data_IF_038957101756
#
_entry.id   IF_038957101756
#
_cell.length_a   1.000
_cell.length_b   1.000
_cell.length_c   1.000
_cell.angle_alpha   90.00
_cell.angle_beta   90.00
_cell.angle_gamma   90.00
#
_symmetry.space_group_name_H-M   'P 1'
#
loop_
_entity.id
_entity.type
_entity.pdbx_description
1 polymer ?
#
# COMPACT_ATOMS: atom_id res chain seq x y z
N UNK A 1 -19.08 -7.54 2.97
CA UNK A 1 -18.83 -7.10 1.64
C UNK A 1 -17.69 -8.81 1.09
N UNK A 2 -17.82 -8.34 0.00
CA UNK A 2 -17.07 -9.92 -1.04
C UNK A 2 -15.73 -9.25 -1.93
N UNK A 3 -14.59 -9.85 -1.94
CA UNK A 3 -13.44 -9.76 -2.50
C UNK A 3 -13.09 -11.15 -2.88
N UNK A 4 -12.16 -10.85 -4.20
CA UNK A 4 -11.30 -11.77 -4.71
C UNK A 4 -9.72 -11.92 -3.90
N UNK A 5 -9.28 -13.01 -3.84
CA UNK A 5 -7.63 -13.05 -3.57
C UNK A 5 -6.92 -14.39 -4.76
N UNK A 6 -6.13 -13.46 -5.40
CA UNK A 6 -5.70 -14.22 -6.21
C UNK A 6 -3.62 -13.94 -6.42
N UNK A 7 -3.44 -15.23 -5.89
CA UNK A 7 -1.39 -15.06 -5.66
C UNK A 7 -0.99 -15.43 -7.30
N UNK A 8 -0.44 -14.31 -7.95
CA UNK A 8 0.97 -14.21 -8.98
C UNK A 8 2.16 -13.99 -8.48
N UNK A 9 2.82 -14.62 -9.74
CA UNK A 9 4.76 -14.39 -9.61
C UNK A 9 4.66 -13.82 -10.93
N UNK A 10 5.49 -12.15 -11.37
CA UNK A 10 5.83 -11.58 -12.03
C UNK A 10 7.53 -11.74 -12.13
N UNK A 11 7.84 -11.46 -13.07
CA UNK A 11 9.28 -11.62 -13.50
C UNK A 11 10.07 -10.27 -14.31
N UNK A 12 9.46 -9.89 -12.32
CA UNK A 12 9.71 -8.21 -12.62
C UNK A 12 10.36 -8.10 -11.13
N UNK A 13 11.07 -7.26 -11.06
CA UNK A 13 11.82 -6.83 -10.09
C UNK A 13 11.09 -5.91 -8.73
N UNK A 14 11.27 -6.25 -7.27
CA UNK A 14 10.47 -5.55 -6.66
C UNK A 14 9.90 -4.62 -6.35
N UNK A 15 11.47 -4.09 -6.63
CA UNK A 15 11.47 -2.34 -6.63
C UNK A 15 11.02 -1.66 -8.09
N UNK A 16 10.45 -2.31 -9.14
CA UNK A 16 10.23 -2.12 -10.45
C UNK A 16 8.47 -1.59 -9.93
N UNK A 17 8.05 -0.81 -9.77
CA UNK A 17 6.49 -0.79 -9.15
C UNK A 17 5.48 -0.57 -10.16
N UNK A 18 6.34 0.71 -10.87
CA UNK A 18 5.49 0.94 -11.80
C UNK A 18 5.19 0.02 -13.23
N UNK A 19 6.27 -0.77 -13.71
CA UNK A 19 6.02 -2.02 -14.61
C UNK A 19 5.23 -2.99 -14.12
N UNK A 20 4.97 -3.32 -12.34
CA UNK A 20 4.36 -4.30 -11.93
C UNK A 20 2.76 -3.94 -11.79
N UNK A 21 2.73 -2.78 -12.22
CA UNK A 21 1.35 -1.85 -12.01
C UNK A 21 0.76 -1.95 -13.26
N UNK A 22 1.37 -1.58 -14.11
CA UNK A 22 1.18 -1.85 -16.06
C UNK A 22 0.70 -3.00 -16.20
N UNK A 23 1.36 -4.05 -15.87
CA UNK A 23 1.09 -5.24 -16.17
C UNK A 23 -0.08 -5.81 -15.21
N UNK A 24 -0.13 -5.45 -14.10
CA UNK A 24 -1.48 -6.03 -13.33
C UNK A 24 -2.90 -5.09 -13.81
N UNK A 25 -2.27 -4.11 -14.53
CA UNK A 25 -3.64 -3.11 -15.04
C UNK A 25 -4.00 -3.73 -16.43
N UNK A 26 -3.08 -3.96 -17.19
CA UNK A 26 -3.02 -4.45 -18.35
C UNK A 26 -3.97 -5.99 -18.50
N UNK A 27 -3.59 -6.76 -17.38
CA UNK A 27 -3.76 -8.10 -16.74
C UNK A 27 -5.71 -8.34 -16.82
N UNK A 28 -5.75 -7.19 -15.61
CA UNK A 28 -7.04 -7.14 -15.59
C UNK A 28 -7.92 -6.16 -16.02
N UNK A 29 -7.58 -5.74 -16.86
CA UNK A 29 -8.44 -4.95 -18.23
C UNK A 29 -8.83 -6.04 -19.34
N UNK A 30 -8.10 -7.16 -19.41
CA UNK A 30 -8.28 -8.10 -20.79
C UNK A 30 -9.45 -8.65 -19.92
N UNK A 31 -8.55 -9.43 -19.14
CA UNK A 31 -9.84 -10.57 -18.50
C UNK A 31 -10.90 -10.06 -17.81
N UNK A 32 -11.36 -8.90 -16.98
CA UNK A 32 -12.29 -8.92 -16.75
C UNK A 32 -12.99 -7.05 -17.95
N UNK A 33 -12.53 -7.68 -18.99
CA UNK A 33 -13.17 -6.60 -20.35
C UNK A 33 -13.69 -5.28 -19.58
N UNK A 34 -13.20 -4.56 -18.26
CA UNK A 34 -13.10 -3.11 -17.73
C UNK A 34 -12.15 -2.88 -16.75
N UNK A 35 -11.81 -1.75 -16.66
CA UNK A 35 -11.14 -1.00 -15.52
C UNK A 35 -11.51 -1.25 -14.19
N UNK A 36 -11.06 -2.46 -13.62
CA UNK A 36 -11.82 -2.57 -12.47
C UNK A 36 -10.67 -1.57 -11.17
N UNK A 37 -11.89 -1.27 -9.83
CA UNK A 37 -10.23 -1.27 -8.31
C UNK A 37 -9.79 -2.55 -8.44
N UNK A 38 -8.69 -2.28 -7.74
CA UNK A 38 -7.67 -3.47 -6.98
C UNK A 38 -6.52 -2.59 -6.78
N UNK A 39 -6.43 -3.56 -5.75
CA UNK A 39 -5.56 -3.49 -4.68
C UNK A 39 -3.93 -4.58 -5.06
N UNK A 40 -2.71 -4.44 -4.31
CA UNK A 40 -1.70 -5.48 -4.05
C UNK A 40 -1.05 -5.33 -3.64
N UNK A 41 -0.41 -6.11 -3.06
CA UNK A 41 1.02 -6.27 -2.15
C UNK A 41 1.80 -7.35 -2.57
N UNK A 42 3.06 -6.76 -2.31
CA UNK A 42 4.10 -7.34 -3.13
C UNK A 42 5.15 -7.74 -1.87
N UNK A 43 5.77 -8.77 -2.40
CA UNK A 43 6.67 -9.64 -1.73
C UNK A 43 8.28 -9.97 -2.46
N UNK A 44 9.09 -9.70 -2.00
CA UNK A 44 10.00 -10.45 -3.03
C UNK A 44 10.21 -12.10 -2.80
N UNK A 45 10.49 -12.12 -4.17
CA UNK A 45 10.45 -13.96 -4.24
C UNK A 45 11.90 -14.22 -4.32
N UNK A 46 12.50 -14.80 -4.95
CA UNK A 46 13.77 -15.45 -4.88
C UNK A 46 14.44 -14.86 -6.45
N UNK A 47 15.66 -13.97 -6.63
CA UNK A 47 15.92 -13.36 -7.51
C UNK A 47 15.60 -12.16 -7.92
N UNK A 48 15.12 -12.28 -8.86
CA UNK A 48 13.83 -10.72 -10.18
C UNK A 48 12.93 -10.88 -9.97
N UNK A 49 12.37 -12.15 -9.56
CA UNK A 49 10.84 -12.21 -9.76
C UNK A 49 10.03 -11.68 -7.88
N UNK A 50 9.15 -11.75 -8.43
CA UNK A 50 8.07 -10.76 -7.19
C UNK A 50 7.02 -11.65 -6.76
N UNK A 51 6.50 -11.85 -5.50
CA UNK A 51 4.95 -12.43 -5.16
C UNK A 51 4.08 -11.82 -5.32
N UNK A 52 3.40 -11.44 -5.64
CA UNK A 52 1.80 -10.27 -5.85
C UNK A 52 0.79 -10.88 -4.70
N UNK A 53 0.44 -10.53 -4.30
CA UNK A 53 -0.61 -10.95 -3.43
C UNK A 53 -2.37 -9.52 -4.20
N UNK A 54 -3.05 -10.41 -5.06
CA UNK A 54 -3.98 -9.46 -5.75
C UNK A 54 -4.99 -9.47 -5.27
N UNK A 55 -5.68 -8.15 -4.99
CA UNK A 55 -7.17 -8.14 -4.72
C UNK A 55 -8.28 -7.47 -5.43
N UNK A 56 -9.17 -8.00 -5.60
CA UNK A 56 -10.37 -7.41 -6.93
C UNK A 56 -11.76 -7.33 -6.25
N UNK A 57 -12.17 -6.31 -6.71
CA UNK A 57 -14.00 -6.40 -6.23
C UNK A 57 -14.90 -7.34 -7.04
N UNK A 58 -13.78 -8.11 -8.13
CA UNK A 58 -14.60 -9.23 -9.06
C UNK A 58 -13.58 -10.07 -9.31
N UNK A 59 -14.31 -11.48 -9.79
CA UNK A 59 -13.31 -12.47 -9.87
C UNK A 59 -12.95 -12.34 -11.73
N UNK A 60 -11.44 -12.36 -11.60
CA UNK A 60 -10.46 -11.80 -12.66
C UNK A 60 -10.60 -13.30 -13.25
N UNK A 61 -10.82 -14.76 -12.47
CA UNK A 61 -10.74 -15.66 -13.22
C UNK A 61 -9.43 -16.65 -13.49
N UNK A 62 -8.79 -16.16 -12.53
CA UNK A 62 -7.36 -17.01 -12.62
C UNK A 62 -7.25 -18.30 -11.39
N UNK A 63 -6.15 -19.25 -12.17
CA UNK A 63 -6.10 -20.84 -10.93
C UNK A 63 -5.93 -20.08 -10.14
N UNK A 64 -6.22 -20.48 -8.65
CA UNK A 64 -6.28 -20.53 -7.50
C UNK A 64 -7.12 -19.37 -6.88
N UNK A 65 -7.86 -18.26 -7.32
CA UNK A 65 -8.67 -17.27 -6.90
C UNK A 65 -9.00 -17.74 -6.02
N UNK A 66 -9.08 -17.27 -4.80
CA UNK A 66 -10.06 -17.05 -3.74
C UNK A 66 -10.60 -16.39 -3.73
N UNK A 67 -12.26 -16.94 -3.50
CA UNK A 67 -13.49 -15.69 -2.85
C UNK A 67 -13.41 -15.65 -1.33
N UNK A 68 -13.09 -14.10 -1.24
CA UNK A 68 -13.49 -13.92 0.34
C UNK A 68 -14.48 -13.00 1.08
N UNK A 69 -14.99 -13.36 2.04
CA UNK A 69 -16.40 -11.88 2.62
C UNK A 69 -15.78 -11.71 3.82
N UNK A 70 -15.83 -10.50 3.89
CA UNK A 70 -15.60 -9.31 5.34
C UNK A 70 -17.00 -9.38 5.91
N UNK A 71 -17.32 -9.20 6.77
CA UNK A 71 -18.40 -8.49 7.56
C UNK A 71 -17.72 -7.38 8.81
N UNK A 72 -18.45 -6.74 9.09
CA UNK A 72 -18.52 -5.45 9.97
C UNK A 72 -19.65 -5.36 10.87
N UNK A 73 -19.05 -5.22 12.08
CA UNK A 73 -20.05 -5.19 12.90
C UNK A 73 -20.27 -3.66 13.60
N UNK A 74 -21.04 -3.26 13.90
CA UNK A 74 -20.90 -1.74 14.84
C UNK A 74 -20.32 -2.20 15.80
N UNK A 75 -19.26 -1.01 16.62
CA UNK A 75 -18.96 -1.00 17.89
C UNK A 75 -17.31 -2.27 17.48
N UNK A 76 -17.37 -2.66 16.33
CA UNK A 76 -16.24 -3.67 16.51
C UNK A 76 -14.32 -2.71 16.13
N UNK A 77 -14.06 -3.03 16.92
CA UNK A 77 -12.87 -2.70 16.67
C UNK A 77 -11.94 -3.42 15.87
N UNK A 78 -11.63 -2.13 14.84
CA UNK A 78 -10.16 -3.43 13.73
C UNK A 78 -9.23 -2.86 13.28
N UNK A 79 -8.23 -3.24 13.18
CA UNK A 79 -6.99 -2.66 12.93
C UNK A 79 -6.70 -3.01 11.54
N UNK A 80 -6.11 -1.54 10.74
CA UNK A 80 -6.14 -1.57 9.56
C UNK A 80 -4.98 -1.50 9.05
N UNK A 81 -4.22 -2.33 8.13
CA UNK A 81 -2.63 -2.24 7.83
C UNK A 81 -2.65 -1.80 6.52
N UNK A 82 -2.00 -1.21 6.02
CA UNK A 82 -1.55 -0.75 4.58
C UNK A 82 -0.80 0.45 4.55
N UNK A 83 -0.59 0.71 3.19
CA UNK A 83 0.65 1.70 2.64
C UNK A 83 -0.21 3.04 2.03
N UNK A 84 0.33 3.70 2.38
CA UNK A 84 0.04 5.29 1.80
C UNK A 84 0.81 6.07 1.37
N UNK A 85 0.75 6.57 0.29
CA UNK A 85 1.40 7.62 -0.87
C UNK A 85 0.74 9.08 0.33
N UNK A 86 2.00 9.35 0.94
CA UNK A 86 2.47 10.68 2.01
C UNK A 86 2.52 11.57 1.02
N UNK A 87 1.51 12.20 0.02
CA UNK A 87 2.10 13.40 -0.85
C UNK A 87 1.06 14.36 -0.41
N UNK A 88 1.81 16.39 -0.17
CA UNK A 88 1.14 17.29 0.18
C UNK A 88 1.52 18.21 -1.13
N UNK A 89 0.24 18.73 -1.40
CA UNK A 89 0.65 19.77 -2.55
C UNK A 89 1.10 21.15 -2.25
N UNK A 90 1.76 21.85 -2.32
CA UNK A 90 2.42 22.99 -1.82
C UNK A 90 3.22 24.07 -3.11
N UNK A 91 2.28 25.14 -2.75
CA UNK A 91 2.95 26.70 -4.14
C UNK A 91 4.26 27.27 -3.24
N UNK A 92 5.44 26.23 -3.94
CA UNK A 92 6.65 26.57 -3.41
C UNK A 92 7.22 27.61 -4.67
N UNK A 93 7.53 28.91 -4.11
CA UNK A 93 7.70 29.89 -5.34
C UNK A 93 7.02 30.15 -6.46
N UNK A 94 5.33 30.51 -6.03
CA UNK A 94 4.90 30.12 -7.24
C UNK A 94 4.95 28.84 -8.13
N UNK A 95 5.35 27.51 -7.95
CA UNK A 95 5.38 26.62 -8.73
C UNK A 95 4.70 25.34 -7.89
N UNK A 96 3.59 25.22 -8.05
CA UNK A 96 3.09 23.58 -7.79
C UNK A 96 3.85 22.48 -7.59
N UNK A 97 4.49 22.20 -6.11
CA UNK A 97 5.27 21.33 -5.65
C UNK A 97 4.55 19.99 -5.16
N UNK A 98 4.89 19.02 -5.38
CA UNK A 98 4.61 17.51 -4.18
C UNK A 98 5.79 17.25 -3.20
N UNK A 99 4.88 17.11 -2.27
CA UNK A 99 6.52 16.92 -1.27
C UNK A 99 5.87 16.50 -0.12
N UNK A 100 6.80 15.45 0.52
CA UNK A 100 6.55 14.40 1.03
C UNK A 100 6.50 15.37 3.08
N UNK A 101 5.30 15.36 3.04
CA UNK A 101 5.46 16.11 4.63
C UNK A 101 6.53 15.45 5.82
N UNK A 102 6.85 16.40 6.79
CA UNK A 102 7.66 15.56 7.89
C UNK A 102 7.61 15.00 8.73
N UNK A 103 8.51 14.11 8.95
CA UNK A 103 7.75 12.78 9.49
C UNK A 103 7.64 12.75 10.94
N UNK A 104 7.37 13.87 11.21
CA UNK A 104 6.90 14.41 12.69
C UNK A 104 5.19 14.79 12.51
N UNK A 105 5.17 15.31 11.37
CA UNK A 105 3.50 15.80 10.68
C UNK A 105 3.01 14.65 9.88
N UNK A 106 3.52 13.23 10.08
CA UNK A 106 3.10 11.96 9.20
C UNK A 106 1.94 11.43 10.23
N UNK A 107 2.11 11.44 11.24
CA UNK A 107 0.66 11.04 11.91
C UNK A 107 -0.86 11.60 11.72
N UNK A 108 -0.76 13.10 12.03
CA UNK A 108 -1.74 13.89 11.42
C UNK A 108 -2.35 13.94 10.43
N UNK A 109 -1.10 14.03 9.31
CA UNK A 109 -1.38 14.28 8.04
C UNK A 109 -1.89 13.03 7.59
N UNK A 110 -1.87 11.54 7.73
CA UNK A 110 -2.29 10.40 7.69
C UNK A 110 -4.01 10.39 8.36
N UNK A 111 -3.94 11.04 9.66
CA UNK A 111 -5.30 10.96 10.28
C UNK A 111 -6.62 11.74 9.45
N UNK A 112 -6.21 12.71 8.91
CA UNK A 112 -6.50 13.87 8.37
C UNK A 112 -6.99 13.28 6.80
N UNK A 113 -6.02 12.65 6.23
CA UNK A 113 -6.59 11.49 5.28
C UNK A 113 -7.92 10.87 5.35
N UNK A 114 -7.42 10.18 6.43
CA UNK A 114 -8.72 9.26 6.66
C UNK A 114 -9.56 9.86 7.30
N UNK A 115 -9.55 10.95 7.78
CA UNK A 115 -10.90 11.64 8.11
C UNK A 115 -11.33 11.93 6.99
N UNK A 116 -11.33 12.58 5.97
CA UNK A 116 -11.70 12.99 4.96
C UNK A 116 -12.36 11.99 4.16
N UNK A 117 -11.85 10.80 4.22
CA UNK A 117 -12.15 9.65 3.51
C UNK A 117 -13.42 8.94 3.88
N UNK A 118 -13.62 9.81 5.36
CA UNK A 118 -14.97 8.87 6.22
C UNK A 118 -14.39 8.16 7.16
N UNK A 119 -13.43 7.98 7.99
CA UNK A 119 -12.88 7.47 8.72
C UNK A 119 -11.93 7.66 10.01
N UNK A 120 -12.74 7.29 11.14
CA UNK A 120 -12.58 7.95 12.29
C UNK A 120 -11.54 7.34 12.89
N UNK A 121 -10.04 7.23 12.77
CA UNK A 121 -9.10 6.06 13.62
C UNK A 121 -9.17 6.38 15.30
N UNK A 122 -9.03 5.76 15.97
CA UNK A 122 -8.91 5.94 17.60
C UNK A 122 -7.59 6.29 17.44
N UNK A 123 -6.33 5.12 16.96
CA UNK A 123 -5.44 5.32 16.78
C UNK A 123 -4.95 5.08 15.01
N UNK A 124 -3.48 6.15 15.40
CA UNK A 124 -2.65 5.98 14.21
C UNK A 124 -1.17 6.02 14.16
N UNK A 125 -0.63 4.56 13.41
CA UNK A 125 0.83 4.47 13.95
C UNK A 125 1.36 4.43 12.73
N UNK A 126 2.47 5.26 12.32
CA UNK A 126 3.34 5.64 11.03
C UNK A 126 4.73 5.13 11.47
N UNK A 127 5.18 4.09 10.27
CA UNK A 127 6.65 3.50 9.96
C UNK A 127 7.11 3.89 9.17
N UNK A 128 8.52 4.83 9.06
CA UNK A 128 9.12 5.17 8.13
C UNK A 128 9.64 3.68 7.07
N UNK A 129 9.07 3.87 5.71
CA UNK A 129 9.72 3.05 4.72
C UNK A 129 10.58 3.83 3.48
N UNK A 130 11.55 2.95 3.09
CA UNK A 130 12.49 3.86 2.02
C UNK A 130 11.44 4.06 1.34
N UNK A 131 12.40 5.39 0.67
CA UNK A 131 11.39 6.14 -0.58
C UNK A 131 11.28 5.17 -1.86
N UNK A 132 10.11 4.72 -2.35
CA UNK A 132 10.06 4.01 -3.10
C UNK A 132 9.79 5.18 -4.54
N UNK A 133 10.97 4.60 -5.64
CA UNK A 133 11.22 5.62 -6.83
C UNK A 133 10.39 4.82 -7.77
N UNK A 134 9.60 5.27 -8.10
CA UNK A 134 8.29 4.90 -9.69
C UNK A 134 9.29 5.83 -10.29
N UNK A 135 9.82 5.19 -11.06
CA UNK A 135 10.40 5.96 -12.57
C UNK A 135 9.55 4.90 -13.96
N UNK A 136 8.75 5.88 -14.24
CA UNK A 136 8.07 5.94 -15.87
C UNK A 136 9.24 6.13 -16.76
N UNK A 137 9.19 4.54 -17.61
CA UNK A 137 10.19 4.70 -19.05
C UNK A 137 10.14 5.91 -19.62
N UNK A 138 10.97 6.28 -20.27
CA UNK A 138 10.90 7.19 -21.54
C UNK A 138 9.94 7.09 -22.69
N UNK A 139 8.85 7.51 -23.37
CA UNK A 139 8.50 6.76 -24.39
C UNK A 139 9.17 8.03 -25.21
N UNK A 140 9.39 7.63 -26.17
CA UNK A 140 10.12 8.64 -27.31
C UNK A 140 8.98 9.64 -27.70
N UNK A 141 8.18 10.16 -27.10
CA UNK A 141 6.97 11.10 -26.90
C UNK A 141 7.12 12.12 -26.21
N UNK A 142 7.24 11.74 -24.38
CA UNK A 142 7.20 12.25 -23.49
C UNK A 142 8.33 11.81 -22.32
N UNK A 143 9.25 13.23 -22.07
CA UNK A 143 10.17 12.84 -20.45
C UNK A 143 9.55 11.83 -19.92
N UNK A 144 10.19 11.08 -19.00
CA UNK A 144 10.02 9.97 -17.97
C UNK A 144 9.97 10.80 -16.24
N UNK A 145 8.82 10.79 -16.01
CA UNK A 145 8.16 11.66 -14.70
C UNK A 145 8.72 10.96 -13.60
N UNK A 146 9.30 10.96 -12.65
CA UNK A 146 9.61 10.26 -10.98
C UNK A 146 8.88 10.77 -10.47
N UNK A 147 8.19 9.63 -10.12
CA UNK A 147 7.16 9.72 -9.02
C UNK A 147 8.32 9.61 -7.36
N UNK A 148 8.20 10.36 -6.30
CA UNK A 148 8.53 9.48 -5.43
C UNK A 148 7.53 9.26 -4.27
N UNK A 149 7.15 8.30 -4.39
CA UNK A 149 6.34 7.34 -3.30
C UNK A 149 6.72 7.03 -2.22
N UNK A 150 6.29 8.17 -0.66
CA UNK A 150 6.78 7.77 0.52
C UNK A 150 5.49 6.29 0.78
N UNK A 151 6.43 5.12 0.54
CA UNK A 151 5.38 4.04 0.95
C UNK A 151 5.77 4.19 2.47
N UNK A 152 4.62 3.10 2.95
CA UNK A 152 4.36 2.87 4.54
C UNK A 152 4.46 1.29 4.63
N UNK A 153 4.93 0.59 5.38
CA UNK A 153 4.74 -0.55 5.70
C UNK A 153 4.77 -1.30 6.81
N UNK A 154 4.40 -2.77 7.19
CA UNK A 154 4.47 -3.50 8.49
C UNK A 154 4.86 -3.25 9.14
N UNK A 155 4.12 -3.25 10.37
CA UNK A 155 4.92 -4.17 11.89
C UNK A 155 5.14 -5.37 11.90
N UNK A 156 6.81 -5.72 11.65
CA UNK A 156 7.14 -7.05 12.31
C UNK A 156 6.92 -7.10 13.21
N UNK A 157 6.18 -8.05 13.69
CA UNK A 157 6.43 -8.48 15.71
C UNK A 157 7.78 -9.39 16.01
N UNK A 158 8.75 -8.34 16.49
CA UNK A 158 9.80 -8.69 17.12
C UNK A 158 9.28 -9.79 18.07
N UNK A 159 9.66 -10.82 18.41
CA UNK A 159 10.09 -11.87 19.14
C UNK A 159 11.39 -11.43 20.04
N UNK A 160 10.60 -10.39 21.28
CA UNK A 160 11.69 -10.11 22.28
C UNK A 160 12.28 -11.28 22.81
N UNK A 161 13.60 -11.79 22.24
CA UNK A 161 14.52 -12.84 23.22
C UNK A 161 15.47 -11.99 23.97
N UNK A 162 15.19 -12.25 25.21
CA UNK A 162 16.10 -11.69 26.58
C UNK A 162 16.76 -10.10 26.69
N UNK A 163 15.78 -9.55 27.12
CA UNK A 163 16.11 -8.49 28.36
C UNK A 163 15.25 -8.62 29.51
N UNK A 164 16.32 -9.02 31.11
CA UNK A 164 15.26 -8.92 32.12
C UNK A 164 14.45 -8.04 32.79
N UNK A 165 13.62 -8.00 33.89
CA UNK A 165 12.32 -7.28 34.03
C UNK A 165 12.32 -5.75 34.61
N UNK A 166 11.74 -4.79 34.00
CA UNK A 166 11.27 -3.60 35.05
C UNK A 166 9.90 -3.54 35.13
N UNK A 167 9.37 -3.99 36.51
CA UNK A 167 7.87 -3.72 36.51
C UNK A 167 7.18 -2.67 35.97
N UNK A 168 6.00 -2.58 35.38
CA UNK A 168 5.09 -1.56 36.23
C UNK A 168 3.67 -2.48 35.88
N UNK A 169 3.01 -2.17 36.92
CA UNK A 169 1.27 -2.81 37.15
C UNK A 169 0.50 -1.42 36.72
N UNK A 170 -0.79 -2.14 35.87
CA UNK A 170 -2.02 -1.43 36.72
C UNK A 170 -3.31 -2.14 35.73
N UNK A 171 -3.83 -3.40 36.39
CA UNK A 171 -4.97 -3.54 37.04
C UNK A 171 -6.36 -2.35 35.95
N UNK A 172 -7.31 -3.54 36.54
CA UNK A 172 -8.44 -3.63 35.80
C UNK A 172 -8.93 -1.87 35.45
#
# INVERSE_FOLDING_TARGET
MNYFESTLRLRISSYDLYRIHQHLDYFIQEQCKAKLPYSFSIQPGTGNDTYILLRTAQAVGVPGEVKKSVYFSEGQEVTITGTIAAVRREVLNGRKRETCPPSEELPDFVKYRLDRAGLTPHHVGVNKMDNLIVKKADQPTQKGHRIHIPAWGRLRKRKIKHAKPVAAVAMA
#
